data_IF_547289305795
#
_entry.id   IF_547289305795
#
_cell.length_a   1.000
_cell.length_b   1.000
_cell.length_c   1.000
_cell.angle_alpha   90.00
_cell.angle_beta   90.00
_cell.angle_gamma   90.00
#
_symmetry.space_group_name_H-M   'P 1'
#
loop_
_entity.id
_entity.type
_entity.pdbx_description
1 polymer ?
#
# COMPACT_ATOMS: atom_id res chain seq x y z
N UNK A 1 -18.42 -25.06 -11.74
CA UNK A 1 -18.70 -24.74 -10.36
C UNK A 1 -17.56 -23.65 -10.32
N UNK A 2 -17.43 -22.42 -10.88
CA UNK A 2 -15.97 -21.70 -10.51
C UNK A 2 -16.22 -21.08 -9.30
N UNK A 3 -15.21 -21.83 -8.55
CA UNK A 3 -14.88 -20.59 -7.33
C UNK A 3 -14.34 -19.79 -7.61
N UNK A 4 -14.79 -18.73 -7.76
CA UNK A 4 -13.54 -16.79 -7.88
C UNK A 4 -13.78 -17.13 -6.44
N UNK A 5 -12.18 -17.45 -6.13
CA UNK A 5 -11.70 -17.05 -4.70
C UNK A 5 -11.59 -15.28 -4.55
N UNK A 6 -13.58 -15.38 -4.26
CA UNK A 6 -13.14 -13.68 -3.36
C UNK A 6 -12.33 -13.55 -2.46
N UNK A 7 -11.21 -12.55 -2.73
CA UNK A 7 -10.98 -12.49 -1.79
C UNK A 7 -11.70 -11.26 -1.12
N UNK A 8 -11.98 -10.60 0.30
CA UNK A 8 -12.53 -9.54 0.82
C UNK A 8 -11.77 -8.53 0.57
N UNK A 9 -11.87 -7.52 -0.24
CA UNK A 9 -11.45 -6.27 -0.71
C UNK A 9 -10.74 -5.33 0.24
N UNK A 10 -11.02 -5.87 1.78
CA UNK A 10 -10.47 -5.21 3.24
C UNK A 10 -9.51 -5.90 3.31
N UNK A 11 -9.71 -7.26 3.06
CA UNK A 11 -7.88 -7.51 3.55
C UNK A 11 -6.83 -7.84 2.29
N UNK A 12 -7.44 -7.42 1.02
CA UNK A 12 -6.43 -6.72 0.13
C UNK A 12 -5.81 -5.58 0.74
N UNK A 13 -5.04 -5.40 1.39
CA UNK A 13 -3.36 -4.47 1.48
C UNK A 13 -2.93 -4.16 0.58
N UNK A 14 -2.87 -2.71 -0.09
CA UNK A 14 -1.74 -2.51 -0.78
C UNK A 14 -0.72 -1.51 -0.10
N UNK A 15 0.71 -1.47 -0.22
CA UNK A 15 1.49 -0.92 0.34
C UNK A 15 2.20 0.14 -1.11
N UNK A 16 2.36 1.93 -0.63
CA UNK A 16 3.20 2.48 -1.11
C UNK A 16 4.47 3.30 -0.12
N UNK A 17 4.95 4.05 -0.91
CA UNK A 17 6.13 4.88 -0.23
C UNK A 17 5.58 6.25 -0.15
N UNK A 18 5.30 6.95 1.29
CA UNK A 18 5.52 8.58 0.85
C UNK A 18 6.76 9.23 0.49
N UNK A 19 7.13 9.72 -0.39
CA UNK A 19 8.30 10.40 -0.45
C UNK A 19 8.78 11.77 0.36
N UNK A 20 9.65 11.89 0.79
CA UNK A 20 9.70 13.26 1.49
C UNK A 20 9.48 14.48 1.08
N UNK A 21 9.16 14.58 -0.79
CA UNK A 21 8.09 15.37 -1.06
C UNK A 21 6.80 15.62 -1.13
N UNK A 22 6.19 14.89 -0.12
CA UNK A 22 5.03 14.72 -0.09
C UNK A 22 4.13 13.82 -1.14
N UNK A 23 5.14 12.75 -2.14
CA UNK A 23 4.28 12.20 -3.15
C UNK A 23 4.30 11.00 -2.87
N UNK A 24 3.97 9.95 -3.27
CA UNK A 24 3.40 8.83 -3.34
C UNK A 24 4.39 8.29 -4.37
N UNK A 25 5.53 7.23 -4.54
CA UNK A 25 5.89 6.17 -4.90
C UNK A 25 4.78 6.08 -6.60
N UNK A 26 5.65 5.91 -7.51
CA UNK A 26 4.84 5.59 -8.26
C UNK A 26 4.73 4.56 -8.70
N UNK A 27 4.99 3.18 -7.70
CA UNK A 27 4.73 1.86 -7.56
C UNK A 27 4.17 1.23 -6.26
N UNK A 28 3.30 0.24 -6.48
CA UNK A 28 2.65 -0.18 -4.97
C UNK A 28 3.18 -1.43 -4.98
N UNK A 29 3.36 -2.09 -3.39
CA UNK A 29 3.42 -3.60 -3.26
C UNK A 29 2.54 -3.92 -2.39
N UNK A 30 2.77 -5.23 -2.28
CA UNK A 30 1.51 -6.38 -1.98
C UNK A 30 1.78 -6.62 -0.51
N UNK A 31 3.18 -6.28 -0.09
CA UNK A 31 4.01 -6.63 1.11
C UNK A 31 4.54 -5.32 1.81
N UNK A 32 4.27 -4.90 2.87
CA UNK A 32 5.14 -3.79 3.95
C UNK A 32 6.26 -4.00 3.88
N UNK A 33 7.29 -5.07 4.03
CA UNK A 33 8.12 -5.22 3.90
C UNK A 33 9.03 -4.81 2.66
N UNK A 34 8.34 -5.24 1.16
CA UNK A 34 8.65 -5.20 0.30
C UNK A 34 9.04 -3.49 -0.35
N UNK A 35 8.11 -2.61 0.43
CA UNK A 35 7.80 -0.87 0.70
C UNK A 35 8.70 -0.26 1.46
N UNK A 36 9.27 -1.31 2.74
CA UNK A 36 10.36 -0.78 3.27
C UNK A 36 11.41 -1.33 2.86
N UNK A 37 11.52 -1.93 1.68
CA UNK A 37 13.32 -2.05 1.48
C UNK A 37 13.52 -1.09 0.52
N UNK A 38 12.22 -0.71 -0.21
CA UNK A 38 12.03 0.28 -0.82
C UNK A 38 12.40 1.61 -0.62
N UNK A 39 11.69 2.16 0.32
CA UNK A 39 11.67 3.52 0.88
C UNK A 39 13.19 3.34 1.65
N UNK A 40 13.36 4.75 1.31
CA UNK A 40 14.44 5.13 2.04
C UNK A 40 14.49 6.58 3.22
N UNK A 41 14.08 5.96 4.86
CA UNK A 41 13.89 6.57 5.53
C UNK A 41 14.91 7.73 6.22
N UNK A 42 15.97 7.70 5.33
CA UNK A 42 17.33 8.49 5.47
C UNK A 42 16.94 9.98 4.57
N UNK A 43 15.82 9.73 3.66
CA UNK A 43 15.53 10.77 2.83
C UNK A 43 14.12 11.03 3.44
N UNK A 44 13.56 10.60 4.30
CA UNK A 44 11.86 10.72 5.48
C UNK A 44 11.50 10.54 4.30
N UNK A 45 11.64 9.23 3.54
CA UNK A 45 10.35 8.12 3.29
C UNK A 45 9.96 7.68 4.43
N UNK A 46 8.41 7.57 4.03
CA UNK A 46 7.66 6.92 5.01
C UNK A 46 6.28 5.83 4.54
N UNK A 47 6.75 4.27 4.36
CA UNK A 47 5.88 3.52 4.29
C UNK A 47 3.83 3.64 4.59
N UNK A 48 3.46 4.19 3.52
CA UNK A 48 2.00 3.46 3.93
C UNK A 48 1.19 2.64 3.45
N UNK A 49 0.36 2.02 4.09
CA UNK A 49 -0.62 1.09 3.51
C UNK A 49 -2.13 1.90 3.26
N UNK A 50 -2.67 1.07 2.23
CA UNK A 50 -3.96 1.41 1.37
C UNK A 50 -4.58 -0.14 1.76
N UNK A 51 -6.07 0.29 1.80
CA UNK A 51 -6.84 -0.67 1.92
C UNK A 51 -7.96 -0.30 0.69
N UNK A 52 -8.22 -1.45 -0.19
CA UNK A 52 -9.14 -1.30 -1.31
C UNK A 52 -10.45 -0.48 -0.66
N UNK A 53 -10.73 -1.25 0.32
CA UNK A 53 -12.04 -0.36 0.80
C UNK A 53 -11.65 0.76 2.26
N UNK A 54 -10.71 1.75 1.40
CA UNK A 54 -10.51 2.80 1.90
C UNK A 54 -11.94 3.90 1.83
N UNK A 55 -13.24 3.40 1.92
CA UNK A 55 -14.57 4.03 2.75
C UNK A 55 -13.75 4.83 3.29
N UNK A 56 -13.06 6.24 3.22
CA UNK A 56 -13.60 7.23 3.78
C UNK A 56 -15.02 7.87 4.00
N UNK A 57 -16.05 7.44 3.98
CA UNK A 57 -17.23 7.44 3.62
C UNK A 57 -17.21 8.19 4.98
N UNK A 58 -17.49 9.60 4.74
CA UNK A 58 -17.98 10.58 5.58
C UNK A 58 -19.05 11.12 5.96
#
# INVERSE_FOLDING_TARGET
>A
MGSTTWTDPREEIEFSVLMANGRLAGRRFADRAEAEAWACPEEGDQVVSFNHICECDQ
#
